data_IF_484328464846
#
_entry.id   IF_484328464846
#
_cell.length_a   1.000
_cell.length_b   1.000
_cell.length_c   1.000
_cell.angle_alpha   90.00
_cell.angle_beta   90.00
_cell.angle_gamma   90.00
#
_symmetry.space_group_name_H-M   'P 1'
#
loop_
_entity.id
_entity.type
_entity.pdbx_description
1 polymer ?
#
# COMPACT_ATOMS: atom_id res chain seq x y z
N UNK A 1 -11.39 -11.32 21.27
CA UNK A 1 -10.93 -10.33 20.78
C UNK A 1 -11.39 -10.49 19.80
N UNK A 2 -12.42 -9.59 19.06
CA UNK A 2 -12.91 -9.56 17.63
C UNK A 2 -12.15 -9.25 16.66
N UNK A 3 -11.44 -10.23 16.00
CA UNK A 3 -10.92 -9.87 15.10
C UNK A 3 -12.31 -8.96 13.76
N UNK A 4 -12.26 -7.43 13.71
CA UNK A 4 -12.73 -7.19 12.82
C UNK A 4 -12.15 -7.40 11.43
N UNK A 5 -12.99 -8.14 10.39
CA UNK A 5 -13.03 -8.65 9.34
C UNK A 5 -12.61 -7.09 8.53
N UNK A 6 -11.49 -6.65 8.29
CA UNK A 6 -10.75 -5.37 7.61
C UNK A 6 -11.22 -6.10 5.94
N UNK A 7 -11.74 -4.78 5.18
CA UNK A 7 -11.71 -5.63 4.01
C UNK A 7 -11.08 -5.69 2.94
N UNK A 8 -11.15 -6.01 1.89
CA UNK A 8 -10.20 -6.26 0.88
C UNK A 8 -9.07 -4.98 0.69
N UNK A 9 -8.08 -5.01 -0.04
CA UNK A 9 -7.42 -3.30 -0.52
C UNK A 9 -8.22 -2.42 -1.27
N UNK A 10 -9.09 -3.28 -1.92
CA UNK A 10 -10.09 -2.29 -3.00
C UNK A 10 -10.82 -1.87 -2.20
N UNK A 11 -11.20 -2.27 -0.99
CA UNK A 11 -12.73 -2.06 -0.16
C UNK A 11 -11.89 -0.96 0.53
N UNK A 12 -10.88 -0.75 1.20
CA UNK A 12 -10.28 0.13 2.19
C UNK A 12 -9.94 1.47 1.46
N UNK A 13 -9.49 1.41 -0.39
CA UNK A 13 -8.73 2.05 -1.42
C UNK A 13 -10.25 2.87 -1.86
N UNK A 14 -11.75 2.54 -1.64
CA UNK A 14 -12.84 3.42 -2.05
C UNK A 14 -12.79 4.22 -0.67
N UNK A 15 -13.33 3.42 0.59
CA UNK A 15 -13.01 4.03 1.89
C UNK A 15 -12.48 5.04 1.49
N UNK A 16 -11.27 5.02 1.70
CA UNK A 16 -10.28 6.30 1.70
C UNK A 16 -10.26 7.53 0.63
N UNK A 17 -11.23 7.11 -0.59
CA UNK A 17 -11.56 7.95 -1.71
C UNK A 17 -12.97 8.66 -1.02
N UNK A 18 -14.16 8.05 -0.27
CA UNK A 18 -14.71 8.70 0.01
C UNK A 18 -15.03 9.34 1.37
N UNK A 19 -13.83 9.00 2.26
CA UNK A 19 -13.00 9.63 3.48
C UNK A 19 -12.76 11.32 2.94
N UNK A 20 -12.25 11.28 1.74
CA UNK A 20 -11.40 13.23 1.48
C UNK A 20 -12.40 13.84 0.59
N UNK A 21 -13.29 13.14 -0.36
CA UNK A 21 -13.79 13.86 -0.88
C UNK A 21 -15.75 12.87 -0.89
N UNK A 22 -16.71 14.30 -1.32
CA UNK A 22 -18.09 14.16 -0.89
C UNK A 22 -18.66 13.22 -2.48
N UNK A 23 -18.54 12.05 -2.94
CA UNK A 23 -18.82 11.55 -3.45
C UNK A 23 -18.20 11.20 -5.06
N UNK A 24 -16.81 11.48 -5.09
CA UNK A 24 -16.42 11.71 -5.84
C UNK A 24 -14.85 10.51 -5.68
N UNK A 25 -14.07 10.30 -6.76
CA UNK A 25 -12.58 9.80 -6.58
C UNK A 25 -11.68 10.82 -6.82
N UNK A 26 -10.23 10.75 -5.88
CA UNK A 26 -9.27 11.45 -6.36
C UNK A 26 -8.44 11.06 -7.10
N UNK A 27 -8.02 11.95 -8.21
CA UNK A 27 -6.95 11.98 -9.79
C UNK A 27 -5.65 11.74 -9.32
N UNK A 28 -4.86 11.06 -9.52
CA UNK A 28 -3.61 10.69 -9.74
C UNK A 28 -2.90 12.11 -9.86
N UNK A 29 -1.90 12.39 -10.10
CA UNK A 29 -0.60 13.86 -10.94
C UNK A 29 -1.15 13.07 -12.55
N UNK A 30 -0.71 11.92 -12.87
CA UNK A 30 -1.15 11.12 -14.26
C UNK A 30 -2.55 11.58 -14.91
N UNK A 31 -3.38 12.18 -14.05
CA UNK A 31 -4.68 12.30 -14.22
C UNK A 31 -5.53 10.87 -14.30
N UNK A 32 -5.33 9.50 -13.52
CA UNK A 32 -6.10 8.82 -13.58
C UNK A 32 -6.46 8.07 -12.37
N UNK A 33 -7.29 7.41 -11.96
CA UNK A 33 -8.13 6.98 -10.97
C UNK A 33 -7.87 5.21 -10.44
N UNK A 34 -7.32 4.94 -9.34
CA UNK A 34 -7.83 3.30 -9.20
C UNK A 34 -9.03 3.60 -7.71
N UNK A 35 -9.57 2.21 -8.33
CA UNK A 35 -10.53 2.55 -7.26
C UNK A 35 -11.01 0.38 -7.10
N UNK A 36 -11.73 -0.29 -7.09
CA UNK A 36 -12.69 -1.48 -7.49
C UNK A 36 -13.56 -1.30 -8.34
N UNK A 37 -13.43 -2.36 -8.78
CA UNK A 37 -13.96 -2.20 -9.95
C UNK A 37 -15.35 -2.24 -10.24
N UNK A 38 -16.06 -2.52 -8.86
CA UNK A 38 -17.37 -2.46 -8.24
C UNK A 38 -17.94 -0.80 -8.54
N UNK A 39 -17.15 -0.10 -7.49
CA UNK A 39 -16.86 1.42 -7.84
C UNK A 39 -17.06 2.44 -8.69
N UNK A 40 -15.79 1.76 -9.49
CA UNK A 40 -16.09 2.29 -10.83
C UNK A 40 -17.00 2.09 -12.45
N UNK A 41 -17.43 0.78 -11.80
CA UNK A 41 -18.92 0.85 -12.58
C UNK A 41 -17.93 -0.67 -13.99
N UNK A 42 -16.69 -0.42 -13.70
CA UNK A 42 -16.26 -1.67 -15.01
C UNK A 42 -16.49 -2.95 -14.66
N UNK A 43 -16.79 -3.17 -15.92
CA UNK A 43 -16.59 -5.24 -15.78
C UNK A 43 -14.98 -5.58 -15.71
N UNK A 44 -14.81 -6.55 -14.69
CA UNK A 44 -13.36 -6.61 -14.69
C UNK A 44 -12.30 -7.27 -15.55
N UNK A 45 -12.51 -6.50 -17.05
CA UNK A 45 -11.42 -6.31 -18.41
C UNK A 45 -10.30 -6.22 -17.64
N UNK A 46 -10.15 -5.46 -16.97
CA UNK A 46 -8.91 -4.45 -16.89
C UNK A 46 -7.52 -5.23 -16.53
N UNK A 47 -6.02 -4.52 -16.33
CA UNK A 47 -5.06 -4.57 -15.65
C UNK A 47 -4.90 -5.86 -14.59
N UNK A 48 -6.04 -5.16 -13.42
CA UNK A 48 -5.67 -5.43 -12.40
C UNK A 48 -7.20 -6.27 -11.67
N UNK A 49 -8.12 -6.30 -12.89
CA UNK A 49 -9.03 -7.75 -12.41
C UNK A 49 -9.61 -8.32 -12.18
N UNK A 50 -8.26 -9.29 -12.02
CA UNK A 50 -8.03 -10.50 -10.58
C UNK A 50 -7.87 -10.13 -9.49
N UNK A 51 -7.99 -8.76 -9.19
CA UNK A 51 -7.51 -8.56 -7.94
C UNK A 51 -8.73 -7.13 -7.43
N UNK A 52 -10.06 -7.23 -8.53
CA UNK A 52 -11.39 -6.18 -8.32
C UNK A 52 -10.73 -5.04 -8.06
N UNK A 53 -9.79 -4.62 -8.48
CA UNK A 53 -9.32 -3.66 -8.63
C UNK A 53 -9.28 -2.82 -10.20
N UNK A 54 -9.74 -1.97 -10.31
CA UNK A 54 -9.53 -1.03 -12.06
C UNK A 54 -9.15 0.41 -11.76
N UNK A 55 -8.30 0.64 -12.90
CA UNK A 55 -7.42 1.98 -13.19
C UNK A 55 -8.26 2.67 -14.52
N UNK A 56 -8.88 3.94 -14.54
CA UNK A 56 -9.19 4.45 -15.36
C UNK A 56 -9.35 5.86 -15.55
N UNK A 57 -8.67 6.50 -16.78
CA UNK A 57 -8.94 7.73 -16.80
C UNK A 57 -9.79 9.00 -15.53
N UNK A 58 -8.90 9.95 -15.50
CA UNK A 58 -9.96 10.36 -14.28
C UNK A 58 -11.18 11.56 -15.01
N UNK A 59 -12.28 11.20 -14.48
CA UNK A 59 -13.55 12.15 -15.00
C UNK A 59 -13.35 13.51 -14.41
N UNK A 60 -14.42 14.27 -15.26
CA UNK A 60 -14.45 15.57 -15.34
C UNK A 60 -15.31 16.01 -13.30
N UNK A 61 -15.95 14.98 -12.97
CA UNK A 61 -15.82 15.32 -11.37
C UNK A 61 -14.72 14.47 -10.40
N UNK A 62 -13.67 14.30 -10.81
CA UNK A 62 -12.91 13.63 -10.05
C UNK A 62 -12.17 14.68 -9.43
N UNK A 63 -11.77 14.96 -8.12
CA UNK A 63 -10.93 15.82 -7.15
C UNK A 63 -9.56 16.07 -7.49
N UNK A 64 -9.27 16.88 -7.78
CA UNK A 64 -7.97 17.36 -8.20
C UNK A 64 -7.29 18.83 -7.44
N UNK A 65 -7.68 19.02 -6.22
CA UNK A 65 -7.36 20.00 -5.60
C UNK A 65 -6.18 20.20 -5.02
N UNK A 66 -5.29 20.21 -4.32
CA UNK A 66 -3.56 20.13 -3.89
C UNK A 66 -4.23 19.35 -2.46
N UNK A 67 -5.31 20.25 -1.47
CA UNK A 67 -5.18 19.96 -0.27
C UNK A 67 -5.73 18.37 -0.30
N UNK A 68 -7.10 18.02 -0.85
CA UNK A 68 -7.69 16.47 -1.09
C UNK A 68 -6.73 15.90 -1.97
N UNK A 69 -5.64 16.39 -2.75
CA UNK A 69 -4.78 15.49 -2.85
C UNK A 69 -3.72 15.31 -2.04
N UNK A 70 -3.39 16.19 -1.03
CA UNK A 70 -2.35 15.43 -0.08
C UNK A 70 -2.88 15.10 0.72
N UNK A 71 -4.38 15.16 1.53
CA UNK A 71 -4.87 14.66 2.52
C UNK A 71 -5.13 13.06 1.85
N UNK A 72 -5.41 12.80 0.59
CA UNK A 72 -5.38 11.20 0.15
C UNK A 72 -3.99 10.54 0.15
N UNK A 73 -2.83 11.59 -0.16
CA UNK A 73 -1.71 10.73 -0.47
C UNK A 73 -1.26 10.40 1.12
N UNK A 74 -1.52 11.21 2.22
CA UNK A 74 -1.19 10.38 3.60
C UNK A 74 -2.51 9.75 4.21
N UNK A 75 -3.15 9.47 3.91
CA UNK A 75 -4.47 8.52 3.85
C UNK A 75 -3.91 7.25 3.18
N UNK A 76 -3.30 7.46 1.92
CA UNK A 76 -2.51 5.88 1.32
C UNK A 76 -1.04 5.52 1.96
N UNK A 77 -0.13 5.96 2.48
CA UNK A 77 0.51 5.92 3.37
C UNK A 77 -0.15 4.93 4.73
N UNK A 78 -0.80 5.78 5.20
CA UNK A 78 -1.39 5.06 6.54
C UNK A 78 -2.13 3.72 6.11
N UNK A 79 -3.05 3.84 5.14
CA UNK A 79 -2.90 2.62 4.65
C UNK A 79 -2.39 1.56 4.01
N UNK A 80 -1.30 2.13 3.14
CA UNK A 80 -0.19 1.03 3.24
C UNK A 80 1.03 0.21 4.11
N UNK A 81 0.52 1.20 5.55
CA UNK A 81 1.54 1.07 6.48
C UNK A 81 0.28 0.05 7.28
N UNK A 82 -1.12 0.35 7.79
CA UNK A 82 -1.88 -0.88 7.98
C UNK A 82 -1.96 -2.27 7.39
N UNK A 83 -2.11 -2.11 5.91
CA UNK A 83 -1.54 -3.74 5.14
C UNK A 83 -0.33 -4.21 5.81
N UNK A 84 0.88 -3.32 5.88
CA UNK A 84 2.02 -4.35 6.17
C UNK A 84 1.70 -4.51 8.01
N UNK A 85 1.15 -4.25 8.84
CA UNK A 85 0.80 -4.42 10.09
C UNK A 85 -0.15 -5.63 10.00
N UNK A 86 -0.79 -6.04 9.22
CA UNK A 86 -1.77 -7.06 9.38
C UNK A 86 -0.63 -7.95 9.20
N UNK A 87 -0.09 -7.47 7.37
CA UNK A 87 0.48 -9.28 7.02
C UNK A 87 1.74 -9.91 7.98
N UNK A 88 2.80 -8.34 8.47
CA UNK A 88 3.16 -9.10 9.66
C UNK A 88 2.68 -9.98 10.72
N UNK A 89 1.79 -9.83 11.70
CA UNK A 89 0.62 -10.33 12.21
C UNK A 89 0.51 -12.01 11.74
N UNK A 90 0.17 -11.87 10.95
CA UNK A 90 0.03 -12.99 9.52
C UNK A 90 1.19 -13.88 9.46
N UNK A 91 2.43 -13.30 9.06
CA UNK A 91 3.65 -13.90 8.95
C UNK A 91 3.92 -14.35 10.38
N UNK A 92 4.26 -13.67 11.66
CA UNK A 92 4.48 -14.32 13.15
C UNK A 92 3.34 -15.98 13.07
N UNK A 93 2.09 -15.48 13.28
CA UNK A 93 1.07 -16.59 13.24
C UNK A 93 1.71 -17.65 12.10
N UNK A 94 1.79 -17.36 11.19
CA UNK A 94 1.99 -18.90 10.26
C UNK A 94 3.71 -19.45 10.14
N UNK A 95 3.98 -18.47 10.60
CA UNK A 95 6.12 -19.03 10.98
C UNK A 95 5.80 -20.00 11.86
N UNK A 96 5.09 -19.32 12.98
CA UNK A 96 4.62 -20.32 14.49
C UNK A 96 4.11 -21.55 14.45
N UNK A 97 2.72 -21.74 13.38
CA UNK A 97 2.45 -22.90 13.22
C UNK A 97 3.35 -23.93 12.10
N UNK A 98 4.16 -23.12 11.39
CA UNK A 98 4.65 -24.21 10.34
C UNK A 98 6.08 -24.77 11.00
N UNK A 99 6.26 -26.45 11.13
CA UNK A 99 7.09 -27.00 11.56
C UNK A 99 8.12 -26.99 10.20
N UNK A 100 9.46 -27.34 10.77
CA UNK A 100 10.48 -27.90 9.88
C UNK A 100 11.56 -28.35 10.88
N UNK A 101 11.94 -29.38 10.14
CA UNK A 101 13.29 -29.63 11.19
C UNK A 101 13.07 -29.97 12.72
N UNK A 102 11.85 -30.25 12.78
CA UNK A 102 11.28 -30.92 14.14
C UNK A 102 11.10 -29.53 14.97
N UNK A 103 11.10 -28.50 14.70
CA UNK A 103 11.09 -26.69 15.21
C UNK A 103 10.29 -26.37 14.21
N UNK A 104 9.24 -25.08 14.94
CA UNK A 104 8.79 -24.36 14.32
C UNK A 104 9.21 -23.10 13.85
N UNK A 105 9.14 -22.43 12.77
CA UNK A 105 10.25 -21.35 11.49
C UNK A 105 10.45 -20.77 12.60
N UNK A 106 9.49 -20.09 13.54
CA UNK A 106 9.84 -18.63 14.23
C UNK A 106 10.65 -18.81 15.38
N UNK A 107 11.18 -20.26 15.61
CA UNK A 107 12.06 -20.22 16.34
C UNK A 107 13.88 -20.34 15.58
N UNK A 108 13.46 -19.44 14.39
CA UNK A 108 14.80 -19.81 14.03
C UNK A 108 15.36 -18.56 14.19
N UNK A 109 16.04 -17.70 14.64
CA UNK A 109 16.62 -16.61 15.17
C UNK A 109 16.92 -15.80 13.88
N UNK A 110 17.28 -16.12 12.83
CA UNK A 110 17.57 -15.25 11.23
C UNK A 110 15.78 -15.00 11.12
N UNK A 111 15.14 -15.94 10.98
CA UNK A 111 13.39 -15.49 10.87
C UNK A 111 13.14 -14.22 12.13
N UNK A 112 13.21 -14.63 13.45
CA UNK A 112 13.20 -13.56 14.46
C UNK A 112 13.69 -12.24 14.02
N UNK A 113 14.98 -12.14 13.72
CA UNK A 113 15.65 -11.27 13.71
C UNK A 113 15.23 -10.28 12.05
N UNK A 114 14.81 -10.40 11.26
CA UNK A 114 14.38 -10.24 9.96
C UNK A 114 12.58 -9.98 10.61
N UNK A 115 11.86 -10.34 11.39
CA UNK A 115 10.89 -9.94 11.72
C UNK A 115 10.57 -8.64 13.24
N UNK A 116 11.84 -8.52 13.67
CA UNK A 116 12.34 -7.42 14.81
C UNK A 116 12.27 -6.52 13.58
N UNK A 117 13.23 -6.32 12.81
CA UNK A 117 13.49 -5.30 12.10
C UNK A 117 12.30 -4.91 10.98
N UNK A 118 11.25 -5.58 10.49
CA UNK A 118 10.24 -5.21 9.79
C UNK A 118 9.21 -4.30 11.21
N UNK A 119 9.39 -4.78 12.40
CA UNK A 119 8.25 -4.49 13.29
C UNK A 119 8.92 -2.89 13.46
N UNK A 120 10.24 -2.99 13.78
CA UNK A 120 11.08 -1.86 14.02
C UNK A 120 10.72 -0.50 12.72
N UNK A 121 11.41 -0.93 11.56
CA UNK A 121 10.79 -0.12 10.31
C UNK A 121 9.48 0.60 10.70
N UNK A 122 8.42 -0.10 10.98
CA UNK A 122 6.96 0.09 10.76
C UNK A 122 6.86 0.68 11.69
N UNK A 123 7.66 1.11 13.49
CA UNK A 123 7.21 1.56 14.72
C UNK A 123 7.69 3.15 14.00
N UNK A 124 8.85 2.85 13.29
CA UNK A 124 9.44 3.91 13.29
C UNK A 124 9.09 4.96 12.14
N UNK A 125 8.36 4.40 11.25
CA UNK A 125 6.97 5.25 10.03
C UNK A 125 5.85 5.68 10.67
N UNK A 126 5.54 4.83 11.67
CA UNK A 126 4.69 5.61 12.43
C UNK A 126 4.67 6.56 13.90
N UNK A 127 5.71 6.74 13.95
CA UNK A 127 5.96 7.82 15.09
C UNK A 127 6.93 9.23 13.98
N UNK A 128 7.36 8.88 13.08
CA UNK A 128 7.36 10.27 12.11
C UNK A 128 6.02 11.16 12.12
N UNK A 129 5.86 12.29 12.47
CA UNK A 129 5.18 13.44 12.68
C UNK A 129 4.01 13.29 11.08
N UNK A 130 2.69 14.06 11.48
CA UNK A 130 2.11 13.80 10.06
C UNK A 130 1.86 15.59 9.48
N UNK A 131 3.18 15.63 9.64
CA UNK A 131 3.36 17.56 8.82
C UNK A 131 3.24 17.04 7.43
N UNK A 132 3.03 18.47 6.71
CA UNK A 132 3.10 18.47 5.50
C UNK A 132 4.08 18.00 4.41
N UNK A 133 4.02 16.59 4.75
CA UNK A 133 5.40 16.38 3.95
C UNK A 133 5.31 16.69 2.50
N UNK A 134 6.64 17.18 1.34
CA UNK A 134 6.65 17.61 0.80
C UNK A 134 6.40 15.78 -0.18
N UNK A 135 5.96 16.37 -1.74
CA UNK A 135 6.01 14.71 -2.02
C UNK A 135 6.98 13.85 -2.55
N UNK A 136 8.01 14.15 -2.50
CA UNK A 136 9.64 13.70 -2.19
C UNK A 136 9.85 12.62 -1.29
N UNK A 137 9.27 13.88 -0.18
CA UNK A 137 9.21 12.54 1.31
C UNK A 137 7.97 11.83 1.46
N UNK A 138 6.97 11.86 0.96
CA UNK A 138 5.89 10.96 0.92
C UNK A 138 6.43 9.53 -0.07
N UNK A 139 6.97 10.01 -1.07
CA UNK A 139 7.55 8.85 -2.60
C UNK A 139 8.46 8.33 -1.45
N UNK A 140 9.81 8.66 -0.56
CA UNK A 140 10.30 8.51 0.35
C UNK A 140 9.82 7.13 0.95
N UNK A 141 9.23 7.57 1.76
CA UNK A 141 8.07 6.90 2.69
C UNK A 141 7.60 6.11 2.02
N UNK A 142 7.07 5.56 1.47
CA UNK A 142 6.44 4.65 0.12
C UNK A 142 7.45 3.74 -0.10
N UNK A 143 8.43 4.12 -0.95
CA UNK A 143 9.85 3.20 -0.97
C UNK A 143 9.54 2.20 -0.34
N UNK A 144 10.66 2.94 0.99
CA UNK A 144 10.61 2.03 2.40
C UNK A 144 9.21 0.72 2.44
N UNK A 145 8.50 1.72 2.95
CA UNK A 145 7.19 0.52 3.09
C UNK A 145 6.70 -0.21 2.40
N UNK A 146 7.06 -0.12 1.10
CA UNK A 146 7.40 -1.02 -0.11
C UNK A 146 8.36 -2.11 -0.18
N UNK A 147 9.95 -1.78 0.46
CA UNK A 147 10.94 -2.76 1.03
C UNK A 147 10.70 -3.21 1.71
N UNK A 148 9.67 -3.33 2.46
CA UNK A 148 9.30 -3.95 3.89
C UNK A 148 8.51 -4.77 3.38
N UNK A 149 7.43 -4.61 2.86
CA UNK A 149 6.52 -5.31 2.30
C UNK A 149 7.09 -6.59 1.58
N UNK A 150 8.20 -6.26 0.80
CA UNK A 150 9.28 -7.29 0.27
C UNK A 150 9.62 -8.13 1.22
N UNK A 151 9.85 -7.72 2.21
CA UNK A 151 10.47 -8.62 3.02
C UNK A 151 9.90 -10.01 3.36
N UNK A 152 8.47 -9.50 4.32
CA UNK A 152 7.50 -10.12 4.28
C UNK A 152 6.56 -10.85 3.13
N UNK A 153 6.98 -10.26 2.26
CA UNK A 153 6.57 -11.56 1.23
C UNK A 153 7.99 -12.87 0.73
N UNK A 154 9.04 -12.38 1.01
CA UNK A 154 10.03 -13.38 1.15
C UNK A 154 9.98 -14.51 2.03
N UNK A 155 9.70 -13.57 3.61
CA UNK A 155 9.33 -14.95 4.98
C UNK A 155 8.54 -15.56 4.26
N UNK A 156 7.58 -15.09 4.26
CA UNK A 156 5.76 -16.17 3.63
C UNK A 156 6.25 -17.34 2.59
N UNK A 157 7.24 -16.82 1.56
CA UNK A 157 7.77 -17.88 0.72
C UNK A 157 6.79 -18.07 -0.59
N UNK A 158 6.33 -19.27 -0.92
CA UNK A 158 5.07 -19.35 -2.11
C UNK A 158 3.64 -18.88 -1.51
N UNK A 159 3.73 -19.07 -0.10
CA UNK A 159 2.17 -18.78 0.62
C UNK A 159 1.82 -17.29 0.57
N UNK A 160 2.94 -16.37 -0.02
CA UNK A 160 2.42 -15.35 -0.39
C UNK A 160 1.95 -15.29 -1.78
N UNK A 161 1.76 -16.12 -2.83
CA UNK A 161 1.36 -16.03 -4.21
C UNK A 161 -0.34 -16.79 -3.88
N UNK A 162 -0.80 -17.59 -3.30
CA UNK A 162 -2.02 -17.79 -3.01
C UNK A 162 -2.75 -16.79 -2.74
N UNK A 163 -4.02 -16.99 -3.27
CA UNK A 163 -5.28 -16.34 -2.88
C UNK A 163 -5.74 -15.76 -1.67
N UNK A 164 -5.27 -16.54 -1.15
CA UNK A 164 -5.52 -16.08 0.64
C UNK A 164 -4.37 -15.66 1.34
N UNK A 165 -3.22 -15.45 0.73
CA UNK A 165 -2.15 -14.74 1.01
C UNK A 165 -1.97 -13.55 0.91
N UNK A 166 -1.24 -12.42 1.89
CA UNK A 166 -1.44 -10.95 1.86
C UNK A 166 -0.73 -10.20 0.28
N UNK A 167 -0.36 -10.98 -0.72
CA UNK A 167 0.42 -10.85 -2.01
C UNK A 167 -0.19 -10.19 -2.80
N UNK A 168 -1.55 -10.21 -2.75
CA UNK A 168 -2.06 -9.31 -3.53
C UNK A 168 -2.59 -7.84 -2.99
N UNK A 169 -2.70 -7.94 -1.79
CA UNK A 169 -2.62 -6.48 -1.14
C UNK A 169 -1.41 -5.63 -1.20
N UNK A 170 -0.48 -6.70 -0.85
CA UNK A 170 0.68 -5.72 -0.97
C UNK A 170 1.21 -5.39 -2.07
N UNK A 171 0.86 -6.23 -3.47
CA UNK A 171 0.88 -5.37 -4.43
C UNK A 171 -0.06 -4.58 -5.19
N UNK A 172 -1.22 -4.55 -4.68
CA UNK A 172 -1.94 -3.43 -4.92
C UNK A 172 -1.78 -2.33 -4.15
N UNK A 173 -1.51 -2.11 -2.67
CA UNK A 173 -0.55 -0.93 -2.01
C UNK A 173 0.76 -0.08 -2.69
N UNK A 174 1.19 -1.38 -3.27
CA UNK A 174 2.93 -1.08 -4.26
C UNK A 174 2.61 0.14 -5.13
N UNK A 175 1.09 -0.70 -6.44
CA UNK A 175 0.75 0.17 -7.35
C UNK A 175 -0.13 1.40 -6.95
N UNK A 176 -0.71 1.72 -5.68
CA UNK A 176 -1.85 2.33 -5.83
C UNK A 176 -0.41 3.41 -5.39
N UNK A 177 0.52 3.61 -4.35
CA UNK A 177 1.79 4.26 -4.00
C UNK A 177 2.34 5.01 -5.49
N UNK A 178 2.48 4.43 -6.40
CA UNK A 178 3.18 4.24 -7.55
C UNK A 178 2.52 5.38 -8.54
N UNK A 179 0.80 5.22 -8.16
CA UNK A 179 0.40 5.77 -9.29
C UNK A 179 0.36 7.23 -8.49
N UNK A 180 -0.40 7.72 -7.14
CA UNK A 180 -0.66 8.33 -6.92
C UNK A 180 0.57 9.43 -5.91
N UNK A 181 1.99 8.42 -5.28
CA UNK A 181 2.64 9.35 -4.49
C UNK A 181 4.08 9.42 -5.58
N UNK A 182 4.63 8.36 -6.76
CA UNK A 182 5.62 8.91 -7.40
C UNK A 182 5.21 10.56 -8.00
N UNK A 183 6.35 11.60 -7.84
CA UNK A 183 6.60 12.49 -8.68
C UNK A 183 6.75 13.09 -9.80
N UNK A 184 5.65 13.51 -10.07
CA UNK A 184 5.37 13.34 -11.58
C UNK A 184 6.84 14.02 -12.29
N UNK A 185 6.92 13.92 -13.76
CA UNK A 185 7.66 14.24 -14.70
C UNK A 185 7.63 15.70 -14.83
N UNK A 186 8.26 16.46 -13.67
CA UNK A 186 9.01 17.92 -13.78
C UNK A 186 9.54 19.06 -12.87
N UNK A 187 10.87 18.53 -12.88
CA UNK A 187 11.50 19.81 -12.08
C UNK A 187 13.21 19.31 -12.68
N UNK A 188 13.42 18.65 -13.87
CA UNK A 188 15.00 18.90 -13.75
C UNK A 188 15.16 20.15 -14.90
N UNK A 189 14.78 21.30 -14.97
CA UNK A 189 14.94 22.93 -15.42
C UNK A 189 16.58 22.27 -14.95
N UNK A 190 17.32 22.83 -16.25
CA UNK A 190 18.61 23.17 -16.84
C UNK A 190 19.19 23.78 -16.14
N UNK A 191 20.25 23.61 -14.96
CA UNK A 191 21.46 24.65 -14.56
C UNK A 191 22.52 24.29 -15.74
N UNK A 192 22.44 24.58 -16.80
CA UNK A 192 23.29 24.85 -17.85
C UNK A 192 23.05 26.82 -18.42
N UNK A 193 24.26 27.05 -18.56
CA UNK A 193 24.64 28.88 -18.67
C UNK A 193 24.11 29.47 -17.34
N UNK A 194 25.25 30.39 -16.87
CA UNK A 194 26.46 31.03 -17.77
C UNK A 194 27.59 31.31 -16.73
#
# INVERSE_FOLDING_TARGET
MTTAVLGSYPSLLDALHADVTSGGFVASPSGSVLASAEALGVAGAGRFGRFGLACVPASAGSARDDATAARFAEGLLALQHTVLRRTLAHTITRLGERVSEGTSLLSRPQLQADLADVAMELQEEAAEPEEEAGRDVRWARHQRLTCTGRVLLRLLGGYSMLAEGPGADLYLAEVAGNVYLQPGPDHRVEDHHA
#
